data_IF_646095641274
#
_entry.id   IF_646095641274
#
_cell.length_a   1.000
_cell.length_b   1.000
_cell.length_c   1.000
_cell.angle_alpha   90.00
_cell.angle_beta   90.00
_cell.angle_gamma   90.00
#
_symmetry.space_group_name_H-M   'P 1'
#
loop_
_entity.id
_entity.type
_entity.pdbx_description
1 polymer ?
#
# COMPACT_ATOMS: atom_id res chain seq x y z
N UNK A 1 -7.10 13.01 9.43
CA UNK A 1 -7.38 12.81 7.78
C UNK A 1 -8.22 14.18 7.69
N UNK A 2 -7.60 14.56 6.65
CA UNK A 2 -8.26 15.81 5.74
C UNK A 2 -9.12 15.58 4.82
N UNK A 3 -10.31 15.81 4.99
CA UNK A 3 -11.49 14.92 4.14
C UNK A 3 -11.92 16.38 3.34
N UNK A 4 -12.35 15.95 1.92
CA UNK A 4 -12.08 16.38 0.70
C UNK A 4 -12.04 16.26 -0.58
N UNK A 5 -12.47 16.57 -1.57
CA UNK A 5 -11.86 16.52 -2.81
C UNK A 5 -10.70 16.18 -3.08
N UNK A 6 -9.79 15.64 -3.70
CA UNK A 6 -8.10 15.41 -3.95
C UNK A 6 -7.90 16.49 -3.93
N UNK A 7 -7.96 16.81 -5.21
CA UNK A 7 -7.24 18.03 -6.01
C UNK A 7 -7.54 19.20 -5.81
N UNK A 8 -8.92 19.51 -4.90
CA UNK A 8 -8.68 21.20 -3.71
C UNK A 8 -8.03 20.58 -2.58
N UNK A 9 -8.03 19.32 -2.09
CA UNK A 9 -6.80 19.37 -0.68
C UNK A 9 -5.70 19.35 -1.48
N UNK A 10 -5.15 18.45 -2.23
CA UNK A 10 -4.04 18.28 -2.52
C UNK A 10 -2.94 20.07 -3.44
N UNK A 11 -4.61 20.96 -3.93
CA UNK A 11 -3.61 21.70 -4.10
C UNK A 11 -3.38 23.03 -3.32
N UNK A 12 -4.55 23.20 -2.29
CA UNK A 12 -3.92 24.00 -1.03
C UNK A 12 -2.83 23.47 -0.10
N UNK A 13 -2.68 21.63 0.24
CA UNK A 13 -1.76 21.87 0.54
C UNK A 13 -0.26 22.00 0.19
N UNK A 14 -0.22 21.93 -1.50
CA UNK A 14 1.12 22.59 -2.18
C UNK A 14 1.12 24.55 -1.93
N UNK A 15 0.34 25.47 -2.69
CA UNK A 15 0.32 26.34 -2.46
C UNK A 15 0.42 26.43 -0.69
N UNK A 16 0.01 25.97 0.28
CA UNK A 16 0.71 26.20 1.94
C UNK A 16 1.74 25.84 2.33
N UNK A 17 2.24 25.11 1.73
CA UNK A 17 3.40 24.54 1.99
C UNK A 17 4.85 24.63 0.78
N UNK A 18 4.62 25.00 0.13
CA UNK A 18 5.40 25.62 -1.30
C UNK A 18 6.01 23.89 -1.57
N UNK A 19 4.96 22.99 -1.60
CA UNK A 19 5.58 21.85 -2.26
C UNK A 19 5.33 21.48 -3.56
N UNK A 20 7.24 20.88 -3.73
CA UNK A 20 7.42 20.59 -5.20
C UNK A 20 6.76 19.47 -5.72
N UNK A 21 6.96 17.86 -5.31
CA UNK A 21 5.96 17.05 -5.83
C UNK A 21 5.43 16.54 -4.59
N UNK A 22 4.30 15.67 -4.63
CA UNK A 22 3.47 14.76 -4.04
C UNK A 22 3.85 13.17 -4.02
N UNK A 23 4.65 12.31 -3.02
CA UNK A 23 5.07 11.31 -3.55
C UNK A 23 3.49 10.16 -2.84
N UNK A 24 3.45 8.49 -3.26
CA UNK A 24 2.31 8.01 -3.79
C UNK A 24 3.43 6.44 -3.74
N UNK A 25 2.67 5.72 -2.93
CA UNK A 25 3.01 4.01 -3.72
C UNK A 25 2.11 4.15 -5.22
N UNK A 26 2.66 3.08 -6.01
CA UNK A 26 1.72 3.22 -6.96
C UNK A 26 0.53 2.21 -6.87
N UNK A 27 -0.89 2.96 -6.86
CA UNK A 27 -1.96 1.91 -6.88
C UNK A 27 -2.29 1.17 -8.65
N UNK A 28 -3.00 0.01 -8.45
CA UNK A 28 -2.58 -0.41 -9.44
C UNK A 28 -4.58 -0.94 -9.42
N UNK A 29 -5.37 -0.86 -8.57
CA UNK A 29 -6.54 -1.14 -8.52
C UNK A 29 -7.35 0.01 -9.00
N UNK A 30 -8.70 -0.20 -10.12
CA UNK A 30 -9.09 0.23 -11.07
C UNK A 30 -9.65 2.02 -10.37
N UNK A 31 -9.90 1.97 -9.29
CA UNK A 31 -10.23 3.08 -8.34
C UNK A 31 -8.89 4.09 -8.34
N UNK A 32 -8.27 3.35 -7.81
CA UNK A 32 -6.73 3.95 -7.38
C UNK A 32 -6.02 4.73 -8.30
N UNK A 33 -5.77 3.88 -9.49
CA UNK A 33 -5.10 4.12 -11.04
C UNK A 33 -5.92 5.29 -11.11
N UNK A 34 -7.69 5.37 -11.64
CA UNK A 34 -8.24 6.03 -11.92
C UNK A 34 -7.99 7.71 -10.95
N UNK A 35 -8.02 7.55 -9.77
CA UNK A 35 -8.35 8.65 -9.40
C UNK A 35 -6.49 9.41 -9.43
N UNK A 36 -5.66 8.54 -9.06
CA UNK A 36 -4.47 9.47 -9.55
C UNK A 36 -3.63 9.59 -10.77
N UNK A 37 -4.62 8.94 -11.80
CA UNK A 37 -4.68 9.60 -13.54
C UNK A 37 -5.00 11.02 -13.54
N UNK A 38 -6.17 11.07 -12.79
CA UNK A 38 -7.13 12.51 -12.35
C UNK A 38 -6.20 13.69 -11.76
N UNK A 39 -5.55 13.16 -10.59
CA UNK A 39 -4.51 14.01 -10.24
C UNK A 39 -3.48 14.55 -11.16
N UNK A 40 -2.90 13.81 -11.24
CA UNK A 40 -2.19 14.15 -12.81
C UNK A 40 -2.19 15.03 -13.72
N UNK A 41 -3.95 14.67 -14.29
CA UNK A 41 -3.89 15.45 -15.43
C UNK A 41 -4.57 16.88 -15.39
N UNK A 42 -4.32 16.85 -14.17
CA UNK A 42 -5.02 18.19 -13.66
C UNK A 42 -3.80 18.67 -13.49
N UNK A 43 -2.58 18.73 -13.80
CA UNK A 43 -0.87 19.22 -13.00
C UNK A 43 -0.41 18.98 -12.11
N UNK A 44 -0.68 18.03 -11.47
CA UNK A 44 -0.20 18.02 -10.07
C UNK A 44 1.05 16.35 -9.95
N UNK A 45 2.06 16.82 -9.81
CA UNK A 45 3.27 16.11 -9.82
C UNK A 45 3.01 14.85 -9.34
N UNK A 46 2.78 13.65 -9.21
CA UNK A 46 2.82 12.61 -8.56
C UNK A 46 4.00 11.90 -8.59
N UNK A 47 4.91 11.86 -8.07
CA UNK A 47 6.06 10.64 -7.72
C UNK A 47 5.60 9.12 -7.54
N UNK A 48 5.49 8.26 -8.38
CA UNK A 48 5.19 6.98 -7.73
C UNK A 48 6.21 6.09 -7.58
N UNK A 49 6.59 5.25 -6.23
CA UNK A 49 7.50 4.61 -5.62
C UNK A 49 7.17 3.57 -4.89
N UNK A 50 7.05 2.25 -5.32
CA UNK A 50 7.13 0.88 -5.57
C UNK A 50 5.11 0.75 -5.88
N UNK A 51 4.58 0.16 -5.30
CA UNK A 51 3.30 -0.79 -5.19
C UNK A 51 3.17 -1.49 -3.43
N UNK A 52 1.63 -1.46 -2.89
CA UNK A 52 1.80 -2.75 -2.22
C UNK A 52 2.01 -4.25 -2.75
N UNK A 53 2.40 -4.20 -3.64
CA UNK A 53 2.72 -5.93 -4.20
C UNK A 53 3.82 -5.96 -4.45
N UNK A 54 4.53 -7.28 -3.83
CA UNK A 54 5.63 -7.51 -4.02
C UNK A 54 6.51 -7.67 -5.07
N UNK A 55 5.58 -7.95 -6.64
CA UNK A 55 5.88 -8.05 -7.76
C UNK A 55 4.78 -6.97 -8.54
N UNK A 56 5.55 -5.54 -8.77
CA UNK A 56 4.21 -4.97 -9.29
C UNK A 56 3.80 -5.39 -10.58
N UNK A 57 2.03 -5.67 -10.98
CA UNK A 57 1.31 -6.07 -11.95
C UNK A 57 1.61 -5.46 -13.53
N UNK A 58 1.97 -6.31 -14.04
CA UNK A 58 2.54 -6.34 -15.48
C UNK A 58 3.95 -6.14 -15.19
N UNK A 59 4.67 -6.92 -14.65
CA UNK A 59 6.06 -7.38 -14.55
C UNK A 59 6.45 -8.21 -15.07
N UNK A 60 5.13 -9.61 -14.14
CA UNK A 60 5.49 -11.06 -14.26
C UNK A 60 4.73 -11.27 -15.95
N UNK A 61 5.28 -11.22 -16.67
CA UNK A 61 4.73 -11.42 -18.55
C UNK A 61 4.79 -12.98 -19.15
N UNK A 62 4.23 -13.63 -19.95
CA UNK A 62 4.93 -14.77 -20.90
C UNK A 62 6.20 -14.48 -21.60
N UNK A 63 6.90 -15.40 -21.44
CA UNK A 63 8.39 -15.01 -22.23
C UNK A 63 8.06 -15.02 -23.46
N UNK A 64 7.00 -15.57 -24.21
CA UNK A 64 6.40 -15.79 -25.90
C UNK A 64 5.86 -15.00 -26.34
N UNK A 65 4.91 -14.10 -25.85
CA UNK A 65 4.20 -12.82 -26.69
C UNK A 65 3.86 -12.01 -25.30
N UNK A 66 5.05 -11.63 -24.02
CA UNK A 66 4.78 -10.52 -23.36
C UNK A 66 3.49 -10.48 -22.87
N UNK A 67 2.35 -11.28 -23.11
CA UNK A 67 1.28 -10.89 -22.58
C UNK A 67 0.84 -11.91 -21.35
N UNK A 68 -0.22 -11.35 -20.53
CA UNK A 68 -0.52 -11.44 -19.01
C UNK A 68 -0.74 -12.92 -19.04
N UNK A 69 -0.82 -13.86 -17.66
CA UNK A 69 -0.88 -15.38 -17.14
C UNK A 69 -1.90 -14.84 -16.91
N UNK A 70 -2.83 -16.41 -17.63
CA UNK A 70 -4.59 -16.65 -17.43
C UNK A 70 -4.73 -17.58 -16.24
N UNK A 71 -3.13 -18.48 -16.20
CA UNK A 71 -3.46 -19.80 -15.20
C UNK A 71 -2.60 -19.36 -14.29
N UNK A 72 -2.79 -19.88 -12.51
CA UNK A 72 -1.71 -19.90 -11.34
C UNK A 72 -0.86 -20.24 -11.65
N UNK A 73 -0.66 -21.49 -12.01
CA UNK A 73 0.50 -22.57 -11.90
C UNK A 73 1.58 -21.71 -12.96
N UNK A 74 1.88 -21.72 -14.01
CA UNK A 74 2.74 -20.81 -15.16
C UNK A 74 3.13 -19.30 -14.31
N UNK A 75 1.83 -18.73 -13.69
CA UNK A 75 2.29 -17.40 -13.87
C UNK A 75 3.43 -17.94 -11.90
N UNK A 76 2.84 -18.10 -11.09
CA UNK A 76 3.79 -18.51 -9.96
C UNK A 76 5.18 -19.44 -10.20
N UNK A 77 5.02 -20.06 -11.04
CA UNK A 77 6.73 -20.14 -11.52
C UNK A 77 7.48 -19.39 -11.99
N UNK A 78 6.95 -18.12 -12.95
CA UNK A 78 7.22 -16.70 -13.62
C UNK A 78 7.50 -16.06 -12.60
N UNK A 79 6.69 -15.68 -11.60
CA UNK A 79 7.04 -14.79 -10.62
C UNK A 79 7.93 -15.40 -9.29
N UNK A 80 8.02 -16.36 -9.45
CA UNK A 80 9.16 -16.76 -8.42
C UNK A 80 10.86 -16.60 -9.18
N UNK A 81 11.10 -16.99 -10.46
CA UNK A 81 12.03 -16.77 -11.31
C UNK A 81 11.94 -15.45 -11.62
N UNK A 82 11.12 -14.54 -11.40
CA UNK A 82 11.53 -13.14 -11.73
C UNK A 82 11.89 -12.59 -10.22
N UNK A 83 11.44 -12.86 -9.11
CA UNK A 83 11.89 -12.53 -7.44
C UNK A 83 11.68 -11.15 -7.36
N UNK A 84 12.27 -10.64 -5.60
CA UNK A 84 11.35 -9.51 -5.85
C UNK A 84 12.34 -8.90 -4.47
N UNK A 85 12.43 -7.18 -4.46
CA UNK A 85 13.24 -6.81 -4.07
C UNK A 85 12.92 -7.04 -2.63
N UNK A 86 14.00 -7.15 -1.69
CA UNK A 86 14.08 -6.75 -0.43
C UNK A 86 13.18 -5.18 0.39
N UNK A 87 12.64 -5.13 1.09
CA UNK A 87 12.08 -4.16 2.05
C UNK A 87 13.24 -3.20 1.92
N UNK A 88 11.93 -2.12 1.83
CA UNK A 88 13.32 -0.42 1.50
C UNK A 88 13.77 -0.56 3.20
N UNK A 89 14.67 0.09 3.81
CA UNK A 89 15.05 0.78 5.01
C UNK A 89 14.01 1.85 5.80
N UNK A 90 14.16 1.91 6.47
CA UNK A 90 12.93 2.31 7.42
C UNK A 90 13.97 4.16 7.59
N UNK A 91 13.30 5.29 7.28
CA UNK A 91 14.10 6.30 7.64
C UNK A 91 14.11 6.25 9.47
N UNK A 92 15.62 6.94 9.46
CA UNK A 92 15.49 6.82 11.14
C UNK A 92 15.15 8.44 11.68
N UNK A 93 14.89 9.19 10.41
CA UNK A 93 14.77 11.25 10.53
C UNK A 93 13.77 11.54 9.87
N UNK A 94 12.05 11.62 9.81
CA UNK A 94 11.33 12.27 8.95
C UNK A 94 11.46 13.83 9.17
N UNK A 95 11.89 14.81 8.60
CA UNK A 95 12.06 16.43 9.00
C UNK A 95 10.34 16.58 8.60
N UNK A 96 9.77 16.33 9.42
CA UNK A 96 7.91 16.55 9.13
C UNK A 96 7.58 17.67 9.39
N UNK A 97 7.04 18.66 8.86
CA UNK A 97 6.55 19.78 9.22
C UNK A 97 5.28 19.41 10.14
N UNK A 98 4.83 20.50 11.50
CA UNK A 98 4.10 19.98 12.27
C UNK A 98 2.41 20.49 11.43
N UNK A 99 1.80 19.33 11.72
CA UNK A 99 0.16 20.02 10.54
C UNK A 99 -0.27 20.77 12.08
N UNK A 100 -1.44 21.09 10.76
CA UNK A 100 -2.50 22.39 11.62
C UNK A 100 -3.37 20.98 12.56
N UNK A 101 -3.88 22.25 13.57
CA UNK A 101 -5.07 21.43 14.47
C UNK A 101 -6.44 20.67 13.85
N UNK A 102 -6.46 21.23 12.64
CA UNK A 102 -7.73 20.76 11.91
C UNK A 102 -7.36 19.79 10.58
N UNK A 103 -5.83 19.75 10.64
CA UNK A 103 -5.37 18.50 9.67
C UNK A 103 -5.22 16.98 10.02
N UNK A 104 -6.04 16.65 11.67
CA UNK A 104 -6.03 15.45 12.07
C UNK A 104 -7.60 15.33 12.59
N UNK A 105 -8.21 15.47 11.51
CA UNK A 105 -9.96 14.89 11.83
C UNK A 105 -10.24 13.57 11.66
N UNK A 106 -9.81 12.28 12.52
CA UNK A 106 -10.02 11.11 12.68
C UNK A 106 -11.86 11.26 13.27
N UNK A 107 -12.38 10.67 12.41
CA UNK A 107 -13.74 10.37 13.48
C UNK A 107 -13.69 9.52 14.75
N UNK A 108 -14.39 9.83 16.05
CA UNK A 108 -14.30 8.54 16.94
C UNK A 108 -15.52 7.79 16.59
N UNK A 109 -15.12 6.75 16.10
CA UNK A 109 -16.50 5.86 15.77
C UNK A 109 -16.62 5.01 16.90
N UNK A 110 -18.24 5.12 16.90
CA UNK A 110 -18.42 4.08 18.78
C UNK A 110 -18.80 2.95 17.35
N UNK A 111 -17.86 2.20 18.57
CA UNK A 111 -18.11 0.45 18.11
C UNK A 111 -19.57 -0.10 18.65
N UNK A 112 -20.07 -0.92 17.81
CA UNK A 112 -21.08 -1.39 18.06
C UNK A 112 -21.08 -2.86 19.59
N UNK A 113 -22.28 -2.61 20.07
CA UNK A 113 -22.06 -3.40 21.26
C UNK A 113 -21.18 -4.86 21.17
N UNK A 114 -20.19 -4.92 22.26
CA UNK A 114 -19.69 -6.49 22.04
C UNK A 114 -19.05 -6.73 20.86
N UNK A 115 -18.78 -5.79 20.36
CA UNK A 115 -17.18 -5.83 19.01
C UNK A 115 -15.99 -5.95 19.86
N UNK A 116 -15.51 -6.87 19.41
CA UNK A 116 -13.99 -6.61 20.06
C UNK A 116 -12.72 -6.56 18.89
N UNK A 117 -12.05 -5.69 18.59
CA UNK A 117 -11.58 -4.88 17.58
C UNK A 117 -10.02 -5.86 17.92
N UNK A 118 -9.22 -6.77 16.98
CA UNK A 118 -8.22 -7.24 16.93
C UNK A 118 -7.05 -5.67 16.56
N UNK A 119 -6.05 -6.06 17.78
CA UNK A 119 -4.72 -4.85 17.33
C UNK A 119 -4.74 -4.91 16.10
N UNK A 120 -4.70 -2.88 15.27
CA UNK A 120 -4.44 -3.17 14.22
C UNK A 120 -3.57 -1.68 14.12
N UNK A 121 -2.64 -1.36 12.91
CA UNK A 121 -1.58 -0.66 12.58
C UNK A 121 -0.42 -1.63 12.21
N UNK A 122 0.54 -0.83 11.37
CA UNK A 122 2.18 -1.59 11.52
C UNK A 122 2.98 -2.35 12.25
N UNK A 123 2.60 -1.86 13.94
CA UNK A 123 3.27 -2.62 14.73
C UNK A 123 2.50 -3.58 15.26
N UNK A 124 1.20 -4.03 15.66
CA UNK A 124 0.29 -5.05 15.48
C UNK A 124 0.57 -5.87 13.98
N UNK A 125 0.45 -5.33 12.97
CA UNK A 125 1.32 -6.97 11.91
C UNK A 125 2.41 -7.24 12.03
N UNK A 126 3.32 -6.64 12.49
CA UNK A 126 4.80 -7.12 12.59
C UNK A 126 4.70 -7.99 13.44
N UNK A 127 4.07 -7.37 14.77
CA UNK A 127 4.24 -8.66 15.84
C UNK A 127 3.78 -9.82 15.47
N UNK A 128 2.45 -9.80 14.57
CA UNK A 128 1.57 -10.98 14.48
C UNK A 128 2.31 -12.00 13.29
N UNK A 129 3.26 -11.52 12.41
CA UNK A 129 3.60 -11.87 11.50
C UNK A 129 5.22 -12.73 12.21
N UNK A 130 5.85 -11.97 13.54
CA UNK A 130 6.85 -12.23 13.67
C UNK A 130 6.74 -14.24 14.15
N UNK A 131 5.13 -13.60 14.64
CA UNK A 131 4.60 -14.59 15.83
C UNK A 131 4.18 -15.83 14.71
N UNK A 132 3.68 -15.78 13.55
CA UNK A 132 3.36 -16.75 12.55
C UNK A 132 5.29 -17.24 12.48
N UNK A 133 5.48 -16.61 11.71
CA UNK A 133 6.97 -16.98 11.57
C UNK A 133 7.76 -18.01 12.14
N UNK A 134 7.35 -18.06 13.37
CA UNK A 134 8.09 -18.80 14.39
C UNK A 134 6.78 -20.23 14.93
N UNK A 135 5.86 -19.86 15.09
CA UNK A 135 4.96 -20.75 15.74
C UNK A 135 3.64 -21.54 14.83
N UNK A 136 3.92 -20.96 13.13
CA UNK A 136 2.82 -21.28 12.01
C UNK A 136 3.73 -21.75 10.77
N UNK A 137 4.41 -20.94 10.65
CA UNK A 137 4.76 -21.35 8.70
C UNK A 137 5.37 -23.06 8.17
N UNK A 138 6.19 -23.74 9.77
CA UNK A 138 6.88 -24.85 9.26
C UNK A 138 5.75 -25.79 9.35
N UNK A 139 4.61 -25.86 9.82
CA UNK A 139 3.24 -26.76 9.15
C UNK A 139 2.04 -26.41 8.51
N UNK A 140 2.46 -24.94 7.76
CA UNK A 140 1.60 -24.37 7.35
C UNK A 140 0.71 -24.83 5.61
N UNK A 141 1.63 -25.63 5.41
CA UNK A 141 0.98 -26.64 4.24
C UNK A 141 -0.23 -27.49 4.54
N UNK A 142 0.29 -27.98 5.76
CA UNK A 142 -1.13 -28.69 6.32
C UNK A 142 -2.09 -28.46 7.11
N UNK A 143 -1.46 -27.42 8.22
CA UNK A 143 -2.57 -26.91 8.95
C UNK A 143 -3.37 -25.24 8.73
N UNK A 144 -3.41 -25.40 7.55
CA UNK A 144 -4.54 -24.10 6.56
C UNK A 144 -5.84 -24.66 6.65
N UNK A 145 -5.27 -25.83 6.56
CA UNK A 145 -7.15 -26.82 5.94
C UNK A 145 -7.46 -27.20 7.22
N UNK A 146 -7.07 -27.38 8.87
CA UNK A 146 -8.08 -27.50 10.09
C UNK A 146 -8.24 -26.56 10.96
N UNK A 147 -8.23 -25.68 10.79
CA UNK A 147 -8.32 -24.18 11.48
C UNK A 147 -9.88 -23.58 11.78
#
# INVERSE_FOLDING_TARGET
MIAGDQLTVLNDLIKRYDASSVHIATEYEPYGANRDNKIEAAGIKLVRTGSPYAVAPGRVRKPTDATPYRVYTPFYKAWCAHGWRKPAEKPEIINALKPAADDRNFPDWKLPAGTKITPAGERAAIERFKYFQKNGLNEYDQARNIA
#
